data_IF_274572087508
#
_entry.id   IF_274572087508
#
_cell.length_a   1.000
_cell.length_b   1.000
_cell.length_c   1.000
_cell.angle_alpha   90.00
_cell.angle_beta   90.00
_cell.angle_gamma   90.00
#
_symmetry.space_group_name_H-M   'P 1'
#
loop_
_entity.id
_entity.type
_entity.pdbx_description
1 polymer ?
#
# COMPACT_ATOMS: atom_id res chain seq x y z
N UNK A 1 -44.30 27.92 -35.31
CA UNK A 1 -45.88 27.29 -34.79
C UNK A 1 -45.83 27.67 -33.65
N UNK A 2 -46.45 28.97 -32.86
CA UNK A 2 -46.59 29.20 -31.86
C UNK A 2 -47.89 28.59 -31.42
N UNK A 3 -47.23 27.95 -30.07
CA UNK A 3 -48.63 27.39 -29.39
C UNK A 3 -48.50 28.41 -28.67
N UNK A 4 -50.21 28.26 -28.66
CA UNK A 4 -50.92 29.61 -28.08
C UNK A 4 -50.81 29.41 -26.62
N UNK A 5 -50.66 30.43 -25.66
CA UNK A 5 -50.11 30.69 -24.63
C UNK A 5 -51.80 29.89 -23.44
N UNK A 6 -52.63 30.28 -24.23
CA UNK A 6 -53.85 30.13 -23.59
C UNK A 6 -53.96 27.92 -23.13
N UNK A 7 -53.54 27.55 -24.02
CA UNK A 7 -52.96 25.82 -23.84
C UNK A 7 -52.21 25.67 -23.10
N UNK A 8 -51.59 25.95 -22.75
CA UNK A 8 -50.46 25.31 -21.28
C UNK A 8 -51.32 25.97 -20.06
N UNK A 9 -51.71 27.42 -19.84
CA UNK A 9 -52.75 27.58 -18.73
C UNK A 9 -53.61 26.45 -18.33
N UNK A 10 -54.30 25.78 -19.36
CA UNK A 10 -55.66 24.92 -19.32
C UNK A 10 -55.44 23.09 -19.04
N UNK A 11 -53.52 23.17 -19.61
CA UNK A 11 -52.93 22.07 -18.86
C UNK A 11 -52.71 21.92 -17.60
N UNK A 12 -51.88 23.14 -17.35
CA UNK A 12 -51.70 23.46 -15.77
C UNK A 12 -52.56 23.58 -15.06
N UNK A 13 -53.91 23.91 -15.15
CA UNK A 13 -55.04 23.76 -14.05
C UNK A 13 -55.73 22.75 -14.22
N UNK A 14 -55.77 21.66 -14.99
CA UNK A 14 -56.35 20.15 -15.07
C UNK A 14 -55.27 19.37 -13.99
N UNK A 15 -53.66 19.76 -14.43
CA UNK A 15 -53.37 19.10 -13.20
C UNK A 15 -53.34 19.52 -11.42
N UNK A 16 -53.61 20.87 -11.78
CA UNK A 16 -53.68 21.41 -10.60
C UNK A 16 -54.81 20.26 -9.78
N UNK A 17 -55.93 20.51 -10.53
CA UNK A 17 -57.51 19.84 -10.34
C UNK A 17 -57.01 18.15 -9.85
N UNK A 18 -56.48 17.56 -10.83
CA UNK A 18 -56.08 16.36 -10.65
C UNK A 18 -55.33 15.94 -9.15
N UNK A 19 -53.91 16.89 -8.79
CA UNK A 19 -53.49 16.60 -7.78
C UNK A 19 -54.67 17.07 -6.49
N UNK A 20 -55.65 18.39 -6.40
CA UNK A 20 -56.54 18.49 -5.93
C UNK A 20 -57.27 17.15 -5.32
N UNK A 21 -57.44 16.37 -6.19
CA UNK A 21 -58.75 15.34 -6.30
C UNK A 21 -58.26 14.11 -5.55
N UNK A 22 -56.77 13.89 -5.82
CA UNK A 22 -56.12 12.48 -5.67
C UNK A 22 -56.02 13.25 -3.77
N UNK A 23 -55.38 14.43 -3.13
CA UNK A 23 -55.45 14.74 -1.75
C UNK A 23 -56.59 14.53 -1.29
N UNK A 24 -57.70 15.01 -2.01
CA UNK A 24 -59.08 14.84 -1.58
C UNK A 24 -59.55 13.73 -1.28
N UNK A 25 -59.23 12.60 -2.20
CA UNK A 25 -59.53 11.14 -2.10
C UNK A 25 -58.81 10.93 -1.26
N UNK A 26 -57.87 10.44 -1.03
CA UNK A 26 -56.81 10.14 0.01
C UNK A 26 -56.83 10.33 1.40
N UNK A 27 -56.90 11.58 1.68
CA UNK A 27 -57.45 11.86 2.32
C UNK A 27 -59.01 11.39 3.41
N UNK A 28 -59.82 11.05 2.35
CA UNK A 28 -61.13 10.55 2.66
C UNK A 28 -61.22 9.19 3.10
N UNK A 29 -60.42 8.52 1.99
CA UNK A 29 -60.40 7.19 2.17
C UNK A 29 -59.64 6.69 3.96
N UNK A 30 -58.70 7.74 4.21
CA UNK A 30 -57.78 8.05 5.54
C UNK A 30 -58.66 8.07 7.01
N UNK A 31 -59.54 9.07 6.19
CA UNK A 31 -60.61 9.47 7.31
C UNK A 31 -61.73 8.27 7.88
N UNK A 32 -62.18 7.64 6.31
CA UNK A 32 -62.44 6.16 6.52
C UNK A 32 -61.94 5.18 7.14
N UNK A 33 -60.86 5.19 7.18
CA UNK A 33 -59.81 3.73 7.79
C UNK A 33 -59.77 3.37 6.85
N UNK A 34 -59.82 3.35 5.67
CA UNK A 34 -59.66 2.31 4.18
C UNK A 34 -58.51 2.07 3.53
N UNK A 35 -57.67 0.83 3.80
CA UNK A 35 -56.09 1.05 3.30
C UNK A 35 -55.95 1.05 2.02
N UNK A 36 -55.68 1.56 1.44
CA UNK A 36 -55.44 1.55 -0.17
C UNK A 36 -54.46 1.91 -0.62
N UNK A 37 -53.07 1.35 0.16
CA UNK A 37 -51.56 0.31 -0.02
C UNK A 37 -50.68 2.00 -0.60
N UNK A 38 -51.18 3.15 -0.06
CA UNK A 38 -50.57 4.31 -0.33
C UNK A 38 -49.75 5.07 1.02
N UNK A 39 -48.82 5.50 0.83
CA UNK A 39 -48.13 6.18 2.08
C UNK A 39 -49.08 6.69 3.11
N UNK A 40 -49.34 6.99 4.45
CA UNK A 40 -50.43 6.99 5.15
C UNK A 40 -49.98 8.86 5.50
N UNK A 41 -50.25 9.93 5.22
CA UNK A 41 -49.89 11.41 5.41
C UNK A 41 -49.84 11.80 6.87
N UNK A 42 -50.58 11.01 7.87
CA UNK A 42 -50.74 11.56 9.27
C UNK A 42 -49.92 10.08 10.30
N UNK A 43 -49.23 10.84 10.64
CA UNK A 43 -48.32 9.96 12.00
C UNK A 43 -48.77 10.99 12.88
N UNK A 44 -49.90 10.92 13.61
CA UNK A 44 -50.11 11.54 14.93
C UNK A 44 -49.07 11.16 16.13
N UNK A 45 -48.51 12.30 16.94
CA UNK A 45 -47.84 12.17 17.59
C UNK A 45 -48.29 11.75 19.23
N UNK A 46 -48.39 10.12 19.24
CA UNK A 46 -48.52 9.76 20.68
C UNK A 46 -49.03 8.48 20.52
N UNK A 47 -49.08 7.34 19.56
CA UNK A 47 -49.70 6.35 19.60
C UNK A 47 -48.14 5.34 18.66
N UNK A 48 -47.85 4.45 19.82
CA UNK A 48 -46.64 3.33 19.34
C UNK A 48 -47.05 2.83 18.30
N UNK A 49 -46.82 2.66 17.23
CA UNK A 49 -47.57 2.51 15.44
C UNK A 49 -47.33 0.47 15.98
N UNK A 50 -48.30 0.03 16.07
CA UNK A 50 -48.42 -1.99 16.09
C UNK A 50 -48.03 -1.99 14.99
N UNK A 51 -46.63 -2.93 15.25
CA UNK A 51 -45.44 -3.15 14.90
C UNK A 51 -43.59 -2.25 14.82
N UNK A 52 -44.12 -1.73 15.96
CA UNK A 52 -42.93 -0.55 16.32
C UNK A 52 -41.46 -1.95 16.59
N UNK A 53 -42.09 -2.72 17.02
CA UNK A 53 -41.09 -3.87 17.45
C UNK A 53 -40.46 -4.52 15.99
N UNK A 54 -41.37 -4.94 15.21
CA UNK A 54 -40.81 -5.71 13.83
C UNK A 54 -40.09 -4.78 13.16
N UNK A 55 -40.52 -3.72 13.09
CA UNK A 55 -40.05 -2.40 12.16
C UNK A 55 -38.25 -2.22 13.02
N UNK A 56 -38.15 -2.15 14.31
CA UNK A 56 -37.19 -2.37 15.01
C UNK A 56 -36.33 -3.49 14.61
N UNK A 57 -37.08 -5.15 14.79
CA UNK A 57 -36.19 -6.04 14.62
C UNK A 57 -35.84 -6.22 12.82
N UNK A 58 -36.61 -5.64 12.36
CA UNK A 58 -36.47 -6.11 10.71
C UNK A 58 -35.39 -5.03 10.26
N UNK A 59 -35.07 -3.61 11.06
CA UNK A 59 -34.14 -2.34 10.80
C UNK A 59 -32.57 -3.49 11.19
N UNK A 60 -33.05 -3.84 12.47
CA UNK A 60 -31.89 -4.51 13.57
C UNK A 60 -31.12 -5.55 12.19
N UNK A 61 -32.04 -6.66 11.87
CA UNK A 61 -31.80 -7.48 10.73
C UNK A 61 -31.07 -6.87 9.50
N UNK A 62 -32.00 -5.69 8.57
CA UNK A 62 -31.29 -5.08 7.70
C UNK A 62 -29.71 -4.90 8.15
N UNK A 63 -30.11 -3.90 9.19
CA UNK A 63 -28.61 -3.40 9.37
C UNK A 63 -27.50 -4.39 9.68
N UNK A 64 -27.72 -5.97 10.23
CA UNK A 64 -26.64 -6.74 10.56
C UNK A 64 -26.60 -7.29 8.97
N UNK A 65 -27.33 -7.85 8.19
CA UNK A 65 -27.29 -7.96 6.79
C UNK A 65 -26.54 -7.02 5.96
N UNK A 66 -26.49 -6.15 6.54
CA UNK A 66 -25.31 -4.91 5.60
C UNK A 66 -24.44 -4.31 6.17
N UNK A 67 -24.20 -5.28 7.35
CA UNK A 67 -22.90 -4.67 8.07
C UNK A 67 -21.79 -6.63 7.10
N UNK A 68 -20.97 -5.54 6.79
CA UNK A 68 -20.05 -6.72 6.39
C UNK A 68 -19.92 -7.34 7.26
N UNK A 69 -19.11 -9.29 7.13
CA UNK A 69 -18.12 -9.99 8.55
C UNK A 69 -18.20 -9.23 9.19
N UNK A 70 -16.86 -8.64 8.36
CA UNK A 70 -15.22 -7.99 9.19
C UNK A 70 -15.98 -7.11 10.19
N UNK A 71 -16.91 -5.92 9.73
CA UNK A 71 -17.30 -5.14 10.62
C UNK A 71 -18.26 -5.77 11.92
N UNK A 72 -18.86 -7.11 11.67
CA UNK A 72 -19.08 -7.56 13.06
C UNK A 72 -18.42 -8.29 13.92
N UNK A 73 -16.95 -8.47 13.54
CA UNK A 73 -16.05 -9.05 14.38
C UNK A 73 -15.07 -7.99 14.54
N UNK A 74 -15.01 -6.92 14.13
CA UNK A 74 -14.23 -5.85 14.53
C UNK A 74 -15.04 -5.12 16.26
N UNK A 75 -16.33 -5.96 16.74
CA UNK A 75 -16.73 -5.43 17.76
C UNK A 75 -16.50 -5.96 18.87
N UNK A 76 -15.64 -7.27 17.94
CA UNK A 76 -14.54 -8.22 19.54
C UNK A 76 -13.17 -7.72 19.79
N UNK A 77 -13.44 -6.87 21.13
CA UNK A 77 -12.07 -6.38 21.76
C UNK A 77 -10.41 -6.80 21.26
N UNK A 78 -10.64 -8.09 21.59
CA UNK A 78 -9.70 -8.87 21.11
C UNK A 78 -9.26 -8.94 19.78
N UNK A 79 -10.81 -9.48 18.84
CA UNK A 79 -10.12 -9.85 17.74
C UNK A 79 -9.74 -8.10 16.81
N UNK A 80 -10.13 -7.40 16.93
CA UNK A 80 -9.97 -5.70 16.39
C UNK A 80 -8.38 -5.48 16.89
N UNK A 81 -7.92 -5.57 18.24
CA UNK A 81 -7.04 -5.27 18.99
C UNK A 81 -5.62 -6.35 17.80
N UNK A 82 -5.95 -7.66 17.72
CA UNK A 82 -4.78 -8.77 16.89
C UNK A 82 -4.89 -8.17 15.34
N UNK A 83 -5.84 -7.45 14.82
CA UNK A 83 -6.46 -7.09 13.68
C UNK A 83 -5.75 -5.77 13.06
N UNK A 84 -6.18 -4.97 13.99
CA UNK A 84 -5.03 -3.46 13.60
C UNK A 84 -3.46 -3.81 13.86
N UNK A 85 -3.08 -4.87 15.02
CA UNK A 85 -1.40 -4.85 15.04
C UNK A 85 -1.15 -5.92 13.83
N UNK A 86 -1.93 -6.69 13.94
CA UNK A 86 -1.44 -7.24 11.77
C UNK A 86 -1.25 -6.17 11.19
N UNK A 87 -2.53 -5.38 10.99
CA UNK A 87 -2.23 -4.04 9.33
C UNK A 87 -1.07 -3.18 9.96
N UNK A 88 -0.98 -2.63 11.17
CA UNK A 88 0.17 -2.27 11.41
C UNK A 88 1.32 -2.80 11.51
N UNK A 89 1.73 -4.18 11.39
CA UNK A 89 3.03 -4.84 11.16
C UNK A 89 2.84 -4.59 9.16
N UNK A 90 1.75 -5.28 9.16
CA UNK A 90 1.55 -4.95 7.26
C UNK A 90 2.64 -4.07 6.66
N UNK A 91 1.81 -2.93 7.41
CA UNK A 91 1.94 -1.12 7.08
C UNK A 91 3.55 -1.11 7.53
N UNK A 92 4.27 -1.75 8.09
CA UNK A 92 6.00 -1.27 8.58
C UNK A 92 6.30 -2.07 7.96
N UNK A 93 6.28 -3.13 6.92
CA UNK A 93 7.01 -4.17 6.22
C UNK A 93 6.78 -3.94 4.84
N UNK A 94 5.91 -3.10 4.89
CA UNK A 94 5.85 -2.58 3.22
C UNK A 94 6.55 -1.33 2.89
N UNK A 95 6.24 -0.44 4.10
CA UNK A 95 7.33 1.03 4.32
C UNK A 95 8.97 0.62 3.88
N UNK A 96 9.32 0.11 4.97
CA UNK A 96 10.30 -0.82 5.22
C UNK A 96 11.40 -1.33 3.95
N UNK A 97 10.46 -1.99 3.33
CA UNK A 97 10.63 -2.87 1.84
C UNK A 97 10.87 -2.12 1.00
N UNK A 98 9.61 -0.83 0.98
CA UNK A 98 9.85 0.58 -0.36
C UNK A 98 11.16 0.84 0.14
N UNK A 99 11.75 1.49 1.12
CA UNK A 99 12.89 1.90 1.31
C UNK A 99 14.11 1.31 1.24
N UNK A 100 14.09 0.38 1.24
CA UNK A 100 14.74 -1.16 1.14
C UNK A 100 15.12 -1.21 -0.47
N UNK A 101 14.02 -1.26 -1.25
CA UNK A 101 14.17 -1.29 -2.55
C UNK A 101 14.82 0.02 -3.68
N UNK A 102 14.41 1.03 -2.79
CA UNK A 102 15.07 2.70 -3.18
C UNK A 102 16.42 2.36 -3.17
N UNK A 103 16.97 1.77 -1.88
CA UNK A 103 18.28 1.91 -1.48
C UNK A 103 18.64 1.14 -2.60
N UNK A 104 17.81 -0.26 -2.53
CA UNK A 104 18.62 -0.91 -3.53
C UNK A 104 18.63 -0.81 -4.73
N UNK A 105 18.07 -0.44 -5.68
CA UNK A 105 17.81 0.06 -6.88
C UNK A 105 19.47 1.08 -7.06
N UNK A 106 19.30 2.07 -5.92
CA UNK A 106 20.00 3.65 -5.93
C UNK A 106 21.91 2.50 -6.05
N UNK A 107 21.90 1.35 -5.18
CA UNK A 107 23.09 0.57 -5.31
C UNK A 107 23.05 0.14 -6.39
N UNK A 108 22.33 -0.68 -7.27
CA UNK A 108 22.34 -0.89 -8.38
C UNK A 108 23.07 -0.29 -9.79
N UNK A 109 22.31 0.67 -9.74
CA UNK A 109 22.42 2.16 -10.70
C UNK A 109 24.04 2.22 -10.72
N UNK A 110 23.98 2.63 -9.23
CA UNK A 110 25.77 2.83 -8.94
C UNK A 110 26.50 1.71 -9.18
N UNK A 111 26.38 0.54 -9.15
CA UNK A 111 27.46 -1.08 -9.32
C UNK A 111 27.60 -0.82 -11.23
N UNK A 112 26.30 -0.79 -11.19
CA UNK A 112 26.46 -0.43 -13.02
C UNK A 112 27.29 0.12 -13.97
N UNK A 113 26.78 1.58 -13.29
CA UNK A 113 27.90 2.43 -13.38
C UNK A 113 28.97 2.47 -13.24
N UNK A 114 29.77 1.85 -11.62
CA UNK A 114 30.86 1.48 -11.92
C UNK A 114 31.75 0.54 -12.63
N UNK A 115 30.77 -0.53 -12.98
CA UNK A 115 31.46 -1.30 -14.05
C UNK A 115 31.41 -0.98 -15.50
N UNK A 116 30.71 -0.37 -16.02
CA UNK A 116 30.61 0.45 -17.18
C UNK A 116 31.71 1.37 -17.34
N UNK A 117 32.23 2.05 -15.94
CA UNK A 117 33.53 3.12 -15.63
C UNK A 117 34.37 1.87 -15.92
N UNK A 118 34.52 0.91 -14.99
CA UNK A 118 35.98 -0.14 -15.48
C UNK A 118 35.58 -0.65 -16.59
N UNK A 119 34.83 -0.55 -17.15
CA UNK A 119 34.82 -1.49 -18.50
C UNK A 119 35.29 -0.26 -19.85
N UNK A 120 34.76 1.12 -19.48
CA UNK A 120 35.20 2.11 -20.07
C UNK A 120 36.97 2.48 -19.95
N UNK A 121 37.37 2.18 -19.45
CA UNK A 121 39.04 2.73 -18.79
C UNK A 121 39.30 1.16 -19.20
N UNK A 122 39.39 0.69 -19.56
CA UNK A 122 39.96 -0.86 -19.85
C UNK A 122 40.23 -0.41 -21.10
N UNK A 123 41.72 -1.40 -20.99
CA UNK A 123 42.88 -1.23 -21.93
C UNK A 123 42.16 -1.49 -23.42
N UNK A 124 42.75 -1.89 -24.44
CA UNK A 124 41.75 -2.25 -25.65
C UNK A 124 42.94 -2.72 -26.80
N UNK A 125 42.65 -3.83 -27.33
CA UNK A 125 43.76 -4.94 -28.32
C UNK A 125 43.13 -4.09 -29.36
N UNK A 126 43.91 -3.99 -30.71
CA UNK A 126 44.04 -3.52 -31.91
C UNK A 126 42.29 -4.12 -32.79
N UNK A 127 42.39 -5.17 -32.25
CA UNK A 127 40.61 -6.13 -32.56
C UNK A 127 39.28 -5.13 -31.90
N UNK A 128 39.80 -4.06 -31.03
CA UNK A 128 38.84 -3.31 -30.15
C UNK A 128 38.66 -4.55 -28.36
N UNK A 129 39.22 -5.71 -28.82
CA UNK A 129 38.97 -6.35 -27.25
C UNK A 129 39.22 -5.62 -25.75
N UNK A 130 38.37 -5.27 -25.00
CA UNK A 130 39.31 -4.71 -23.93
C UNK A 130 40.08 -5.97 -23.23
N UNK A 131 41.14 -5.83 -22.60
CA UNK A 131 41.82 -6.57 -21.92
C UNK A 131 42.63 -5.63 -20.30
N UNK A 132 42.87 -6.37 -19.44
CA UNK A 132 42.93 -6.01 -18.33
C UNK A 132 44.49 -7.01 -17.87
N UNK A 133 44.93 -5.98 -16.82
CA UNK A 133 46.32 -7.16 -16.05
C UNK A 133 46.05 -7.81 -14.90
N UNK A 134 45.62 -9.11 -14.75
CA UNK A 134 46.17 -9.34 -13.52
C UNK A 134 47.24 -8.95 -12.32
N UNK A 135 46.87 -10.03 -11.31
CA UNK A 135 48.07 -9.52 -9.93
C UNK A 135 49.16 -10.05 -10.50
N UNK A 136 48.97 -10.92 -11.45
CA UNK A 136 50.53 -11.84 -11.63
C UNK A 136 51.21 -11.19 -12.67
N UNK A 137 50.60 -10.63 -13.56
CA UNK A 137 50.83 -9.72 -14.72
C UNK A 137 50.73 -10.26 -15.72
N UNK A 138 50.05 -11.38 -15.55
CA UNK A 138 48.81 -12.07 -17.15
C UNK A 138 48.05 -10.75 -17.76
N UNK A 139 47.54 -10.69 -19.18
CA UNK A 139 46.63 -10.02 -19.83
C UNK A 139 46.02 -11.21 -20.02
N UNK A 140 44.50 -10.72 -19.41
CA UNK A 140 43.60 -11.71 -19.76
C UNK A 140 41.92 -10.85 -20.32
N UNK A 141 41.35 -11.17 -21.21
CA UNK A 141 40.34 -10.35 -22.14
C UNK A 141 39.00 -10.16 -20.99
N UNK A 142 37.93 -9.65 -21.22
CA UNK A 142 36.64 -9.17 -20.44
C UNK A 142 35.96 -10.49 -20.00
N UNK A 143 36.33 -12.04 -20.86
CA UNK A 143 35.61 -13.37 -20.63
C UNK A 143 36.84 -14.21 -19.54
N UNK A 144 37.91 -13.11 -19.28
CA UNK A 144 38.84 -14.07 -18.46
C UNK A 144 40.31 -15.14 -19.04
N UNK A 145 40.00 -15.36 -20.93
CA UNK A 145 41.00 -15.64 -21.87
C UNK A 145 41.93 -15.00 -21.24
N UNK A 146 43.47 -15.84 -21.35
CA UNK A 146 44.74 -15.43 -21.18
C UNK A 146 44.94 -14.98 -23.15
N UNK A 147 45.42 -13.58 -22.76
CA UNK A 147 46.03 -13.28 -24.42
C UNK A 147 47.30 -13.06 -23.73
N UNK A 148 48.19 -14.23 -25.04
CA UNK A 148 50.06 -13.71 -25.02
C UNK A 148 50.09 -13.82 -26.48
N UNK A 149 51.58 -13.98 -26.57
CA UNK A 149 52.00 -13.92 -27.92
C UNK A 149 52.39 -12.51 -28.59
N UNK A 150 52.04 -12.12 -29.16
CA UNK A 150 52.91 -10.89 -29.98
C UNK A 150 51.15 -9.70 -30.15
N UNK A 151 50.30 -9.96 -29.84
CA UNK A 151 49.07 -9.07 -29.11
C UNK A 151 49.26 -8.56 -28.01
N UNK A 152 49.66 -9.57 -27.20
CA UNK A 152 50.22 -8.92 -25.88
C UNK A 152 51.21 -7.93 -25.86
N UNK A 153 52.32 -7.85 -26.89
CA UNK A 153 53.28 -6.99 -26.87
C UNK A 153 52.75 -5.88 -27.33
N UNK A 154 51.94 -5.67 -27.96
CA UNK A 154 51.37 -4.52 -28.47
C UNK A 154 50.43 -3.88 -27.79
N UNK A 155 50.19 -3.93 -26.09
CA UNK A 155 49.84 -3.17 -25.78
C UNK A 155 50.56 -2.10 -24.64
N UNK A 156 50.35 -0.82 -24.93
CA UNK A 156 50.49 0.23 -24.35
C UNK A 156 49.66 0.48 -23.25
N UNK A 157 50.67 0.61 -21.56
CA UNK A 157 49.49 0.58 -20.47
C UNK A 157 50.01 1.43 -19.70
N UNK A 158 49.24 2.71 -19.70
CA UNK A 158 49.68 4.33 -19.15
C UNK A 158 49.15 4.39 -17.64
N UNK A 159 48.63 3.21 -17.39
CA UNK A 159 49.20 3.39 -15.79
C UNK A 159 48.01 3.65 -14.75
N UNK A 160 47.14 3.54 -15.48
CA UNK A 160 45.58 4.37 -14.82
C UNK A 160 44.52 3.25 -14.90
N UNK A 161 44.92 1.92 -15.85
CA UNK A 161 43.64 0.84 -16.20
C UNK A 161 43.03 0.19 -14.66
N UNK A 162 42.27 -0.30 -15.05
CA UNK A 162 41.91 -1.16 -13.72
C UNK A 162 41.96 -2.58 -14.26
N UNK A 163 42.32 -3.51 -12.91
CA UNK A 163 43.24 -4.80 -12.61
C UNK A 163 41.96 -5.81 -13.16
N UNK A 164 42.10 -6.75 -13.46
CA UNK A 164 41.16 -7.89 -13.78
C UNK A 164 40.79 -8.37 -12.54
N UNK A 165 40.99 -8.65 -11.43
CA UNK A 165 40.70 -8.85 -10.37
C UNK A 165 39.35 -7.27 -9.57
N UNK A 166 39.77 -6.39 -10.06
CA UNK A 166 38.52 -5.22 -10.20
C UNK A 166 37.53 -5.52 -10.92
N UNK A 167 37.36 -5.60 -11.96
CA UNK A 167 36.74 -6.04 -13.30
C UNK A 167 35.91 -7.16 -12.45
N UNK A 168 36.12 -8.65 -11.35
CA UNK A 168 35.76 -9.22 -11.02
C UNK A 168 34.95 -8.86 -9.91
N UNK A 169 35.50 -7.91 -9.31
CA UNK A 169 35.02 -7.42 -7.66
C UNK A 169 33.58 -6.72 -8.14
N UNK A 170 34.00 -5.39 -9.53
CA UNK A 170 32.88 -5.06 -10.17
C UNK A 170 31.56 -5.56 -10.69
N UNK A 171 31.27 -6.74 -11.56
CA UNK A 171 30.76 -7.73 -11.49
C UNK A 171 29.96 -8.53 -10.60
N UNK A 172 30.71 -8.96 -9.88
CA UNK A 172 30.62 -9.35 -8.21
C UNK A 172 29.26 -8.67 -7.31
N UNK A 173 29.81 -6.96 -7.70
CA UNK A 173 28.98 -6.26 -6.86
C UNK A 173 27.52 -5.69 -7.20
N UNK A 174 27.98 -5.84 -8.66
CA UNK A 174 26.72 -5.78 -9.60
C UNK A 174 25.56 -7.06 -9.68
N UNK A 175 26.15 -8.13 -9.53
CA UNK A 175 24.97 -9.17 -9.26
C UNK A 175 24.63 -9.23 -8.12
N UNK A 176 25.45 -9.16 -7.10
CA UNK A 176 24.75 -9.05 -5.64
C UNK A 176 24.19 -8.21 -5.20
N UNK A 177 23.67 -6.84 -6.04
CA UNK A 177 23.01 -5.96 -5.59
C UNK A 177 21.62 -6.11 -6.69
N UNK A 178 21.90 -6.65 -7.99
CA UNK A 178 20.50 -7.01 -8.90
C UNK A 178 20.26 -8.22 -8.15
N UNK A 179 20.46 -9.54 -7.36
CA UNK A 179 19.98 -9.94 -6.58
C UNK A 179 19.32 -10.06 -5.48
N UNK A 180 20.12 -8.55 -4.56
CA UNK A 180 18.71 -7.79 -4.03
C UNK A 180 17.73 -7.04 -3.90
N UNK A 181 17.63 -6.93 -5.18
CA UNK A 181 16.49 -5.93 -5.82
C UNK A 181 15.26 -7.19 -5.88
N UNK A 182 16.00 -8.31 -6.71
CA UNK A 182 14.57 -9.63 -6.93
C UNK A 182 14.16 -9.77 -5.63
N UNK A 183 15.11 -9.94 -4.26
CA UNK A 183 15.35 -10.99 -3.43
C UNK A 183 13.60 -9.99 -2.60
N UNK A 184 13.98 -8.59 -2.44
CA UNK A 184 12.99 -7.47 -2.19
C UNK A 184 11.55 -7.51 -2.84
N UNK A 185 11.53 -7.60 -4.31
CA UNK A 185 10.49 -7.68 -5.36
C UNK A 185 9.68 -8.76 -4.84
N UNK A 186 10.19 -9.92 -4.59
CA UNK A 186 9.52 -11.19 -4.25
C UNK A 186 9.05 -11.27 -3.03
N UNK A 187 9.56 -10.83 -1.77
CA UNK A 187 8.84 -10.43 -0.25
C UNK A 187 7.83 -9.57 -0.62
N UNK A 188 7.55 -8.34 -1.18
CA UNK A 188 6.60 -7.93 -1.98
C UNK A 188 5.42 -8.66 -2.61
N UNK A 189 5.83 -8.81 -3.15
CA UNK A 189 4.64 -10.20 -4.26
C UNK A 189 4.16 -11.02 -3.74
N UNK A 190 5.71 -11.81 -2.85
CA UNK A 190 5.02 -13.66 -2.78
C UNK A 190 4.22 -13.13 -0.61
N UNK A 191 4.80 -12.25 -0.28
CA UNK A 191 4.45 -12.06 1.22
C UNK A 191 3.67 -11.01 1.45
N UNK A 192 4.18 -9.87 1.14
CA UNK A 192 3.29 -8.76 1.55
C UNK A 192 1.60 -8.35 0.58
N UNK A 193 2.07 -8.52 -0.73
CA UNK A 193 0.77 -8.42 -1.42
C UNK A 193 0.02 -9.19 -1.47
N UNK A 194 -0.38 -10.62 -1.22
CA UNK A 194 -1.03 -11.64 -0.47
C UNK A 194 -2.03 -11.35 1.16
N UNK A 195 -0.67 -10.93 1.98
CA UNK A 195 -1.25 -10.63 3.05
C UNK A 195 -2.14 -9.46 3.00
N UNK A 196 -1.70 -8.57 2.07
CA UNK A 196 -2.69 -7.06 2.06
C UNK A 196 -3.90 -7.44 1.37
N UNK A 197 -4.32 -8.23 0.46
CA UNK A 197 -5.39 -8.80 -0.53
C UNK A 197 -6.17 -9.31 1.04
N UNK A 198 -5.43 -10.39 1.53
CA UNK A 198 -6.59 -10.95 2.96
C UNK A 198 -6.37 -10.54 3.82
N UNK A 199 -6.10 -9.34 4.02
CA UNK A 199 -6.59 -8.13 5.32
C UNK A 199 -8.17 -7.18 4.63
N UNK A 200 -8.02 -7.08 3.33
CA UNK A 200 -8.67 -6.10 3.04
C UNK A 200 -10.03 -6.84 2.83
N UNK A 201 -10.07 -8.55 2.62
CA UNK A 201 -11.61 -8.73 2.37
C UNK A 201 -12.80 -8.81 3.49
N UNK A 202 -13.62 -7.65 2.90
CA UNK A 202 -14.85 -7.63 3.81
C UNK A 202 -15.50 -8.46 4.00
N UNK A 203 -15.76 -9.54 3.35
CA UNK A 203 -17.34 -10.68 3.26
C UNK A 203 -16.50 -12.25 3.43
N UNK A 204 -15.10 -11.91 3.50
CA UNK A 204 -14.31 -13.45 4.59
C UNK A 204 -13.14 -12.89 5.23
N UNK A 205 -13.16 -12.30 6.35
CA UNK A 205 -12.57 -11.75 7.28
C UNK A 205 -11.59 -12.86 7.21
N UNK A 206 -10.22 -12.39 8.01
CA UNK A 206 -8.88 -13.59 8.29
C UNK A 206 -9.33 -13.89 10.03
N UNK A 207 -9.19 -15.03 10.00
CA UNK A 207 -9.21 -15.69 11.39
C UNK A 207 -8.64 -15.52 11.68
N UNK A 208 -8.31 -15.21 13.85
CA UNK A 208 -7.29 -14.92 14.67
C UNK A 208 -6.37 -15.70 14.43
N UNK A 209 -5.84 -17.34 14.07
CA UNK A 209 -5.05 -17.79 13.52
C UNK A 209 -4.34 -17.75 11.88
N UNK A 210 -5.20 -16.99 11.47
CA UNK A 210 -4.40 -16.67 9.91
C UNK A 210 -3.89 -15.66 9.88
N UNK A 211 -4.47 -14.40 11.16
CA UNK A 211 -4.03 -13.14 11.24
C UNK A 211 -2.29 -13.29 11.81
N UNK A 212 -1.90 -14.50 12.74
CA UNK A 212 -0.78 -14.88 13.19
C UNK A 212 -0.12 -15.39 12.42
N UNK A 213 -0.52 -16.61 11.47
CA UNK A 213 0.36 -16.22 10.28
C UNK A 213 0.75 -15.58 9.53
N UNK A 214 0.24 -14.40 9.17
CA UNK A 214 0.19 -13.79 8.63
C UNK A 214 1.46 -12.40 9.43
N UNK A 215 1.39 -12.30 10.32
CA UNK A 215 2.25 -11.93 11.16
C UNK A 215 3.96 -12.53 11.07
N UNK A 216 3.43 -13.90 11.39
CA UNK A 216 4.92 -14.76 11.21
C UNK A 216 5.68 -14.96 10.28
N UNK A 217 4.80 -14.47 8.90
CA UNK A 217 5.40 -14.87 7.62
C UNK A 217 5.59 -13.10 6.92
N UNK A 218 5.19 -12.21 7.17
CA UNK A 218 6.02 -11.24 7.48
C UNK A 218 6.99 -11.12 8.28
N UNK A 219 7.10 -11.32 9.88
CA UNK A 219 7.84 -11.00 10.45
C UNK A 219 9.76 -11.96 9.90
N UNK A 220 8.99 -13.00 9.42
CA UNK A 220 10.17 -14.25 9.01
C UNK A 220 10.74 -13.28 7.38
N UNK A 221 9.95 -13.04 6.59
CA UNK A 221 10.73 -12.27 5.29
C UNK A 221 10.94 -11.09 5.62
N UNK A 222 10.79 -10.51 6.83
CA UNK A 222 11.61 -9.34 6.85
C UNK A 222 12.85 -9.12 8.11
N UNK A 223 12.89 -10.57 8.41
CA UNK A 223 14.28 -10.92 9.01
C UNK A 223 15.12 -11.77 8.28
N UNK A 224 14.58 -12.41 7.19
CA UNK A 224 15.42 -12.84 6.17
C UNK A 224 16.03 -11.85 5.07
N UNK A 225 15.72 -10.93 4.96
CA UNK A 225 15.53 -9.65 4.24
C UNK A 225 16.68 -8.62 5.29
N UNK A 226 17.21 -9.02 6.00
CA UNK A 226 17.08 -7.63 7.42
C UNK A 226 16.80 -6.56 7.40
N UNK A 227 15.52 -6.54 7.22
CA UNK A 227 14.75 -5.25 7.14
C UNK A 227 14.81 -4.90 8.88
N UNK A 228 14.96 -3.90 8.83
CA UNK A 228 15.48 -3.47 10.52
C UNK A 228 13.90 -4.03 10.93
N UNK A 229 14.09 -4.55 12.25
CA UNK A 229 13.26 -5.10 13.09
C UNK A 229 11.87 -3.60 12.98
N UNK A 230 10.59 -3.88 12.67
CA UNK A 230 9.54 -2.88 12.90
C UNK A 230 9.60 -2.22 14.50
N UNK A 231 10.81 -1.37 14.68
CA UNK A 231 10.96 -1.60 16.14
C UNK A 231 9.28 -0.71 16.41
N UNK A 232 8.74 -1.74 17.47
CA UNK A 232 7.19 -1.38 17.84
C UNK A 232 7.31 -0.03 18.81
N UNK A 233 6.47 0.71 18.33
CA UNK A 233 6.60 2.09 18.99
C UNK A 233 6.44 2.36 19.49
N UNK A 234 7.58 2.14 20.77
CA UNK A 234 6.98 1.87 22.44
C UNK A 234 7.30 3.72 22.61
N UNK A 235 5.99 4.08 22.22
CA UNK A 235 5.50 5.49 23.01
C UNK A 235 6.03 5.83 24.02
N UNK A 236 7.12 6.26 24.17
CA UNK A 236 7.58 6.81 25.52
C UNK A 236 7.61 7.72 25.92
N UNK A 237 6.30 7.75 26.52
CA UNK A 237 5.66 8.78 27.55
C UNK A 237 6.41 9.06 28.66
N UNK A 238 7.48 9.40 28.91
CA UNK A 238 8.58 9.94 30.12
C UNK A 238 8.46 11.21 29.59
N UNK A 239 7.85 12.13 30.49
CA UNK A 239 7.63 13.30 30.17
C UNK A 239 9.04 14.01 31.18
N UNK A 240 9.38 14.93 29.82
CA UNK A 240 10.85 15.99 29.56
C UNK A 240 9.55 16.76 30.76
N UNK A 241 10.06 16.59 31.86
CA UNK A 241 9.59 17.63 32.58
C UNK A 241 10.66 19.15 32.46
N UNK A 242 10.71 19.90 32.16
CA UNK A 242 11.51 21.43 31.60
C UNK A 242 11.45 21.99 32.82
N UNK A 243 12.68 22.08 33.71
CA UNK A 243 13.01 22.42 34.87
C UNK A 243 13.30 23.96 34.42
N UNK A 244 12.55 24.73 34.60
CA UNK A 244 12.49 26.48 34.40
C UNK A 244 13.40 26.84 35.17
N UNK A 245 14.55 26.84 34.69
CA UNK A 245 15.83 27.53 35.83
C UNK A 245 15.53 29.16 35.37
N UNK A 246 15.14 30.05 36.50
CA UNK A 246 15.11 31.14 36.38
C UNK A 246 16.53 32.20 36.39
N UNK A 247 17.07 33.04 35.27
CA UNK A 247 18.25 33.69 35.78
C UNK A 247 18.31 34.78 36.87
N UNK A 248 18.33 33.92 38.30
CA UNK A 248 18.72 35.09 39.27
C UNK A 248 19.78 36.67 39.15
N UNK A 249 19.42 37.45 38.87
CA UNK A 249 19.77 38.70 38.62
C UNK A 249 21.18 39.30 39.71
N UNK A 250 22.13 40.01 39.29
CA UNK A 250 22.79 40.81 40.47
C UNK A 250 22.95 42.31 39.63
N UNK A 251 22.05 43.21 40.60
CA UNK A 251 22.89 44.83 39.93
C UNK A 251 23.27 44.75 41.07
N UNK A 252 24.31 45.77 41.08
CA UNK A 252 25.12 47.12 41.92
C UNK A 252 25.60 46.40 43.61
#
# INVERSE_FOLDING_TARGET
MALDDDEFHDREARLEAEQRRRIHDDLANEMAGRETGRIKRLDHPGEEPVGARDRKEKEERERAASLTRLQVLLNDPAYRALYNDTFDQLRAAEAATEAALQDAHDALSQAETDLQSTLDSATRLPDGTRVFRDAVGNIRTEDGEIVSGPDAETIVWKGGEPSYEELLARRKAEGDARQRVEELLRYQNDVLGPARDRMEDPHNPPTPDELKQIQDEIRAGAEALALGQPESASFDRSGSSVELQLPGGSPT
#
